data_IF_979275923867
#
_entry.id   IF_979275923867
#
_cell.length_a   1.000
_cell.length_b   1.000
_cell.length_c   1.000
_cell.angle_alpha   90.00
_cell.angle_beta   90.00
_cell.angle_gamma   90.00
#
_symmetry.space_group_name_H-M   'P 1'
#
loop_
_entity.id
_entity.type
_entity.pdbx_description
1 polymer ?
#
# COMPACT_ATOMS: atom_id res chain seq x y z
N UNK A 1 -38.69 -16.01 -42.62
CA UNK A 1 -38.81 -15.96 -41.27
C UNK A 1 -37.90 -17.04 -40.72
N UNK A 2 -37.60 -17.76 -40.79
CA UNK A 2 -35.98 -18.37 -40.36
C UNK A 2 -34.64 -17.61 -40.08
N UNK A 3 -34.51 -16.66 -41.34
CA UNK A 3 -33.22 -15.74 -41.02
C UNK A 3 -33.63 -14.69 -40.35
N UNK A 4 -34.49 -14.35 -39.91
CA UNK A 4 -35.13 -13.19 -38.85
C UNK A 4 -35.01 -13.53 -37.84
N UNK A 5 -35.51 -14.22 -37.60
CA UNK A 5 -34.99 -15.17 -35.90
C UNK A 5 -33.78 -15.17 -35.62
N UNK A 6 -32.67 -15.83 -36.48
CA UNK A 6 -30.84 -16.19 -36.73
C UNK A 6 -30.46 -14.57 -35.84
N UNK A 7 -31.00 -13.23 -37.10
CA UNK A 7 -30.57 -12.32 -36.77
C UNK A 7 -30.53 -11.43 -35.73
N UNK A 8 -32.17 -11.90 -35.19
CA UNK A 8 -32.55 -11.00 -33.44
C UNK A 8 -31.52 -12.18 -32.49
N UNK A 9 -31.72 -13.46 -32.72
CA UNK A 9 -30.50 -13.92 -31.77
C UNK A 9 -29.23 -13.32 -31.50
N UNK A 10 -28.51 -13.50 -32.79
CA UNK A 10 -27.20 -12.89 -32.97
C UNK A 10 -26.69 -11.50 -32.39
N UNK A 11 -28.36 -10.49 -32.69
CA UNK A 11 -27.70 -9.27 -31.81
C UNK A 11 -28.37 -9.28 -30.50
N UNK A 12 -29.06 -10.00 -29.86
CA UNK A 12 -29.37 -10.23 -28.42
C UNK A 12 -28.37 -10.98 -27.96
N UNK A 13 -27.71 -12.17 -28.46
CA UNK A 13 -25.87 -12.54 -27.68
C UNK A 13 -24.78 -11.45 -28.03
N UNK A 14 -24.89 -10.69 -28.68
CA UNK A 14 -23.92 -9.79 -28.67
C UNK A 14 -24.24 -8.57 -27.99
N UNK A 15 -25.42 -8.05 -27.79
CA UNK A 15 -25.54 -7.31 -26.60
C UNK A 15 -25.64 -7.74 -25.34
N UNK A 16 -26.02 -8.81 -24.95
CA UNK A 16 -25.43 -9.46 -23.44
C UNK A 16 -24.11 -9.45 -23.05
N UNK A 17 -23.23 -10.27 -24.30
CA UNK A 17 -21.56 -10.18 -24.33
C UNK A 17 -21.20 -9.11 -23.87
N UNK A 18 -21.56 -8.47 -24.72
CA UNK A 18 -20.62 -6.35 -24.03
C UNK A 18 -21.52 -5.77 -22.48
N UNK A 19 -22.53 -6.16 -22.10
CA UNK A 19 -22.61 -6.25 -21.01
C UNK A 19 -21.82 -6.77 -19.61
N UNK A 20 -21.54 -8.27 -20.43
CA UNK A 20 -20.99 -8.75 -19.16
C UNK A 20 -19.43 -8.19 -19.18
N UNK A 21 -18.93 -8.31 -19.76
CA UNK A 21 -17.69 -7.66 -20.13
C UNK A 21 -17.37 -5.69 -18.97
N UNK A 22 -18.55 -5.15 -19.43
CA UNK A 22 -18.25 -4.18 -18.88
C UNK A 22 -18.58 -3.61 -17.22
N UNK A 23 -19.55 -4.99 -16.81
CA UNK A 23 -19.85 -5.21 -15.13
C UNK A 23 -18.31 -5.84 -14.82
N UNK A 24 -17.54 -6.77 -15.13
CA UNK A 24 -16.74 -7.53 -15.00
C UNK A 24 -15.32 -6.05 -14.72
N UNK A 25 -15.19 -5.28 -15.82
CA UNK A 25 -14.29 -4.26 -15.63
C UNK A 25 -14.91 -3.22 -14.60
N UNK A 26 -15.87 -3.14 -14.22
CA UNK A 26 -16.06 -2.20 -12.93
C UNK A 26 -16.17 -2.54 -11.52
N UNK A 27 -16.48 -4.25 -11.48
CA UNK A 27 -15.70 -4.93 -10.49
C UNK A 27 -14.58 -4.93 -10.22
N UNK A 28 -13.44 -5.10 -11.34
CA UNK A 28 -12.09 -5.13 -11.05
C UNK A 28 -11.88 -3.47 -10.70
N UNK A 29 -12.20 -2.68 -11.03
CA UNK A 29 -11.50 -1.49 -10.56
C UNK A 29 -12.56 -1.41 -9.37
N UNK A 30 -13.32 -1.37 -8.84
CA UNK A 30 -13.56 -1.08 -7.05
C UNK A 30 -13.43 -2.55 -6.50
N UNK A 31 -12.41 -3.15 -7.00
CA UNK A 31 -11.95 -4.20 -6.21
C UNK A 31 -10.47 -3.79 -5.75
N UNK A 32 -9.75 -2.92 -7.08
CA UNK A 32 -8.80 -2.92 -6.54
C UNK A 32 -8.47 -1.49 -6.23
N UNK A 33 -9.36 -0.27 -5.66
CA UNK A 33 -9.92 0.89 -5.93
C UNK A 33 -9.92 0.56 -4.12
N UNK A 34 -10.66 -0.22 -4.08
CA UNK A 34 -10.78 -0.90 -2.48
C UNK A 34 -10.07 -1.16 -1.55
N UNK A 35 -9.11 -2.16 -2.47
CA UNK A 35 -7.51 -2.68 -2.05
C UNK A 35 -6.79 -1.32 -1.50
N UNK A 36 -6.52 -0.66 -2.34
CA UNK A 36 -5.47 0.62 -1.97
C UNK A 36 -5.91 1.22 -1.30
N UNK A 37 -7.30 2.13 -1.29
CA UNK A 37 -8.25 2.69 -0.48
C UNK A 37 -7.46 1.98 1.36
N UNK A 38 -7.83 0.94 1.82
CA UNK A 38 -7.70 0.07 2.62
C UNK A 38 -6.30 -0.20 3.07
N UNK A 39 -4.96 0.04 2.26
CA UNK A 39 -3.63 0.02 2.98
C UNK A 39 -3.56 1.15 3.99
N UNK A 40 -4.01 2.40 3.46
CA UNK A 40 -3.58 3.57 4.92
C UNK A 40 -4.77 3.21 5.96
N UNK A 41 -5.99 1.78 6.24
CA UNK A 41 -6.72 1.88 6.94
C UNK A 41 -6.77 0.47 8.15
N UNK A 42 -7.34 0.45 9.13
CA UNK A 42 -6.63 -1.44 9.93
C UNK A 42 -6.44 -2.40 9.15
N UNK A 43 -6.12 -2.94 9.95
CA UNK A 43 -4.95 -4.27 8.90
C UNK A 43 -6.58 -5.50 8.79
N UNK A 44 -7.53 -5.36 9.70
CA UNK A 44 -8.92 -6.05 9.21
C UNK A 44 -9.05 -5.64 8.05
N UNK A 45 -9.41 -4.35 7.75
CA UNK A 45 -9.99 -3.78 6.32
C UNK A 45 -8.69 -4.35 5.06
N UNK A 46 -7.79 -4.36 5.43
CA UNK A 46 -6.98 -4.49 4.59
C UNK A 46 -7.06 -5.99 3.81
N UNK A 47 -6.90 -6.67 4.79
CA UNK A 47 -7.42 -8.43 4.92
C UNK A 47 -8.55 -8.68 4.45
N UNK A 48 -9.86 -7.73 4.65
CA UNK A 48 -11.15 -7.93 3.88
C UNK A 48 -11.26 -7.12 2.26
N UNK A 49 -10.64 -6.62 1.71
CA UNK A 49 -10.41 -6.16 0.66
C UNK A 49 -9.48 -7.24 -0.27
N UNK A 50 -8.71 -7.61 0.19
CA UNK A 50 -7.49 -8.48 -0.56
C UNK A 50 -8.32 -9.76 -0.45
N UNK A 51 -8.76 -10.26 0.96
CA UNK A 51 -9.27 -11.34 0.39
C UNK A 51 -10.55 -11.26 -0.68
N UNK A 52 -11.54 -10.34 -0.94
CA UNK A 52 -12.35 -9.89 -2.18
C UNK A 52 -11.60 -9.95 -3.28
N UNK A 53 -10.11 -9.34 -3.08
CA UNK A 53 -9.61 -9.60 -4.46
C UNK A 53 -8.99 -10.59 -4.75
N UNK A 54 -8.61 -11.51 -3.82
CA UNK A 54 -8.15 -12.70 -4.34
C UNK A 54 -9.38 -13.54 -4.38
N UNK A 55 -10.16 -13.72 -3.85
CA UNK A 55 -11.52 -14.34 -4.25
C UNK A 55 -12.29 -14.09 -5.86
N UNK A 56 -11.82 -12.64 -5.99
CA UNK A 56 -11.99 -12.57 -7.89
C UNK A 56 -10.93 -13.11 -8.51
N UNK A 57 -9.90 -13.16 -8.63
CA UNK A 57 -8.45 -13.57 -9.16
C UNK A 57 -8.73 -14.36 -10.09
N UNK A 58 -8.88 -15.76 -9.53
CA UNK A 58 -9.21 -16.70 -9.73
C UNK A 58 -10.13 -16.47 -11.01
N UNK A 59 -11.49 -16.24 -10.74
CA UNK A 59 -12.89 -16.02 -11.72
C UNK A 59 -12.10 -15.46 -12.88
N UNK A 60 -11.35 -14.20 -12.65
CA UNK A 60 -10.87 -13.23 -13.68
C UNK A 60 -9.59 -14.23 -14.40
N UNK A 61 -8.93 -15.07 -13.91
CA UNK A 61 -8.02 -15.32 -15.10
C UNK A 61 -8.85 -16.91 -15.67
N UNK A 62 -9.91 -17.86 -15.21
CA UNK A 62 -10.54 -18.78 -15.44
C UNK A 62 -11.45 -17.80 -16.43
N UNK A 63 -12.01 -16.83 -17.30
CA UNK A 63 -12.87 -16.12 -17.71
C UNK A 63 -11.81 -15.36 -19.24
N UNK A 64 -11.01 -14.68 -18.81
CA UNK A 64 -10.11 -14.44 -19.93
C UNK A 64 -8.62 -15.62 -20.22
N UNK A 65 -8.93 -16.84 -19.76
CA UNK A 65 -8.19 -18.26 -20.29
C UNK A 65 -6.80 -18.22 -20.57
N UNK A 66 -6.48 -16.71 -19.83
CA UNK A 66 -4.87 -16.46 -20.40
C UNK A 66 -4.13 -16.03 -19.00
N UNK A 67 -3.37 -16.71 -18.30
CA UNK A 67 -2.04 -16.52 -17.42
C UNK A 67 -1.03 -16.63 -18.22
N UNK A 68 -0.68 -15.20 -18.39
CA UNK A 68 0.59 -14.95 -19.71
C UNK A 68 1.78 -15.03 -19.04
N UNK A 69 2.63 -15.77 -19.82
CA UNK A 69 4.17 -16.62 -18.61
C UNK A 69 4.79 -15.84 -19.06
N UNK A 70 4.60 -15.11 -18.10
CA UNK A 70 5.51 -13.66 -18.17
C UNK A 70 6.78 -14.73 -17.24
N UNK A 71 8.07 -13.81 -17.01
CA UNK A 71 9.25 -14.08 -16.05
C UNK A 71 9.12 -14.09 -14.99
N UNK A 72 7.93 -13.10 -14.29
CA UNK A 72 7.84 -12.92 -13.25
C UNK A 72 6.74 -14.27 -12.63
N UNK A 73 5.86 -14.75 -13.47
CA UNK A 73 4.78 -16.11 -13.17
C UNK A 73 6.10 -17.29 -13.23
N UNK A 74 7.16 -17.34 -14.36
CA UNK A 74 8.32 -18.47 -14.18
C UNK A 74 8.56 -18.53 -12.88
N UNK A 75 9.03 -17.36 -12.15
CA UNK A 75 10.10 -17.11 -10.98
C UNK A 75 8.75 -17.92 -9.60
N UNK A 76 7.61 -17.38 -9.94
CA UNK A 76 6.53 -17.64 -8.69
C UNK A 76 6.35 -18.90 -8.91
N UNK A 77 5.95 -19.83 -10.33
CA UNK A 77 5.87 -21.33 -9.96
C UNK A 77 7.13 -22.01 -9.42
N UNK A 78 8.09 -21.48 -10.06
CA UNK A 78 9.39 -22.31 -9.45
C UNK A 78 9.53 -21.68 -7.40
N UNK A 79 8.82 -20.71 -7.09
CA UNK A 79 9.07 -20.89 -5.87
C UNK A 79 8.40 -21.74 -5.50
N UNK A 80 6.95 -21.77 -5.73
CA UNK A 80 5.57 -22.53 -5.37
C UNK A 80 6.31 -23.63 -5.40
N UNK A 81 6.63 -24.54 -6.45
CA UNK A 81 7.12 -25.72 -6.38
C UNK A 81 8.19 -26.22 -5.83
N UNK A 82 9.59 -25.16 -5.42
CA UNK A 82 10.41 -25.06 -4.38
C UNK A 82 9.89 -25.47 -2.80
N UNK A 83 8.51 -24.61 -2.28
CA UNK A 83 7.67 -24.25 -0.92
C UNK A 83 7.62 -26.16 -1.10
N UNK A 84 6.32 -26.39 -2.37
CA UNK A 84 5.81 -27.57 -2.21
C UNK A 84 7.00 -28.90 -1.83
N UNK A 85 8.00 -28.53 -2.62
CA UNK A 85 9.16 -29.91 -2.72
C UNK A 85 9.65 -30.11 -0.98
N UNK A 86 10.16 -28.90 -0.78
CA UNK A 86 10.57 -28.58 0.68
C UNK A 86 9.35 -29.33 1.84
N UNK A 87 8.06 -28.70 1.64
CA UNK A 87 6.87 -29.61 2.57
C UNK A 87 6.86 -30.39 2.52
N UNK A 88 6.92 -31.56 1.35
CA UNK A 88 7.52 -32.60 1.24
C UNK A 88 8.23 -33.63 1.69
N UNK A 89 9.58 -33.12 1.66
CA UNK A 89 10.83 -32.82 2.45
C UNK A 89 10.73 -33.09 3.61
N UNK A 90 9.66 -31.98 4.77
CA UNK A 90 9.76 -31.81 5.79
C UNK A 90 9.48 -32.70 6.94
N UNK A 91 10.24 -33.40 8.20
CA UNK A 91 9.85 -34.46 8.92
C UNK A 91 8.50 -33.66 9.53
N UNK A 92 8.08 -32.77 9.69
CA UNK A 92 6.46 -32.26 10.25
C UNK A 92 6.01 -31.51 8.98
N UNK A 93 5.38 -32.36 8.53
CA UNK A 93 4.61 -31.88 7.04
C UNK A 93 3.65 -31.08 7.61
N UNK A 94 2.34 -31.17 8.77
CA UNK A 94 1.16 -30.46 9.10
C UNK A 94 2.04 -28.99 9.55
N UNK A 95 2.72 -28.91 10.34
CA UNK A 95 3.43 -27.23 10.41
C UNK A 95 4.14 -26.76 9.56
N UNK A 96 4.28 -27.39 8.59
CA UNK A 96 5.22 -26.42 7.37
C UNK A 96 4.16 -25.72 6.50
N UNK A 97 3.26 -26.60 6.39
CA UNK A 97 1.58 -26.12 6.07
C UNK A 97 1.27 -24.53 6.65
N UNK A 98 1.48 -24.26 7.76
CA UNK A 98 1.48 -23.03 8.39
C UNK A 98 1.90 -22.31 8.28
N UNK A 99 3.48 -22.47 7.69
CA UNK A 99 4.49 -21.10 6.66
C UNK A 99 3.49 -20.43 5.26
N UNK A 100 2.16 -21.47 4.77
CA UNK A 100 1.43 -20.93 3.83
C UNK A 100 0.49 -20.06 4.20
N UNK A 101 0.34 -19.77 5.75
CA UNK A 101 -0.26 -18.92 5.81
C UNK A 101 0.21 -17.37 5.26
N UNK A 102 1.34 -17.31 4.92
CA UNK A 102 2.21 -16.04 4.81
C UNK A 102 1.68 -15.71 3.05
N UNK A 103 1.78 -16.55 2.20
CA UNK A 103 2.04 -16.88 0.85
C UNK A 103 0.79 -15.65 0.26
N UNK A 104 -0.62 -15.64 0.63
CA UNK A 104 -1.88 -14.79 0.69
C UNK A 104 -0.97 -13.56 0.01
N UNK A 105 0.22 -12.70 1.09
CA UNK A 105 0.72 -11.02 0.34
C UNK A 105 1.38 -11.55 -0.61
N UNK A 106 2.31 -12.89 -1.40
CA UNK A 106 2.22 -13.29 -2.53
C UNK A 106 1.41 -12.81 -3.54
N UNK A 107 0.76 -13.91 -3.40
CA UNK A 107 -0.69 -13.74 -3.93
C UNK A 107 -1.46 -12.40 -4.46
N UNK A 108 -1.19 -11.48 -3.32
CA UNK A 108 -2.07 -10.13 -3.23
C UNK A 108 -1.45 -9.18 -4.28
N UNK A 109 -0.04 -9.20 -4.27
CA UNK A 109 1.03 -8.52 -5.20
C UNK A 109 0.59 -9.39 -6.90
N UNK A 110 0.78 -10.65 -7.19
CA UNK A 110 0.50 -10.97 -8.53
C UNK A 110 -0.98 -10.50 -8.98
N UNK A 111 -1.93 -10.78 -7.89
CA UNK A 111 -3.17 -10.56 -8.25
C UNK A 111 -3.59 -8.93 -8.90
N UNK A 112 -2.73 -8.16 -8.00
CA UNK A 112 -2.46 -7.05 -8.59
C UNK A 112 -2.22 -6.16 -9.33
N UNK A 113 -0.99 -7.31 -9.84
CA UNK A 113 -0.19 -6.90 -11.07
C UNK A 113 -1.14 -7.42 -12.39
N UNK A 114 -1.77 -8.65 -11.97
CA UNK A 114 -2.50 -9.41 -13.81
C UNK A 114 -3.70 -8.04 -13.39
N UNK A 115 -4.84 -8.02 -12.62
CA UNK A 115 -5.82 -6.85 -12.43
C UNK A 115 -5.42 -5.84 -12.98
N UNK A 116 -4.28 -5.32 -13.13
CA UNK A 116 -3.84 -4.05 -13.61
C UNK A 116 -3.47 -4.01 -14.77
N UNK A 117 -4.72 -3.61 -15.55
CA UNK A 117 -4.40 -3.75 -17.22
C UNK A 117 -3.51 -2.32 -17.81
N UNK A 118 -4.22 -1.22 -17.21
CA UNK A 118 -3.76 0.33 -17.29
C UNK A 118 -2.84 0.86 -16.97
N UNK A 119 -1.39 1.68 -17.65
CA UNK A 119 -0.78 2.42 -16.44
C UNK A 119 -1.28 3.30 -15.76
N UNK A 120 -2.66 4.10 -16.45
CA UNK A 120 -3.78 5.23 -15.78
C UNK A 120 -4.08 4.80 -14.72
N UNK A 121 -4.42 3.52 -14.86
CA UNK A 121 -4.77 2.97 -13.59
C UNK A 121 -4.33 3.09 -11.70
N UNK A 122 -2.98 2.77 -12.43
CA UNK A 122 -2.04 2.58 -11.45
C UNK A 122 -1.94 3.80 -11.03
N UNK A 123 -1.70 5.05 -11.91
CA UNK A 123 -1.60 6.09 -11.81
C UNK A 123 -2.87 6.76 -10.58
N UNK A 124 -3.82 6.41 -11.14
CA UNK A 124 -4.80 6.34 -10.43
C UNK A 124 -4.85 6.23 -8.58
N UNK A 125 -4.62 4.93 -8.64
CA UNK A 125 -4.42 3.85 -7.76
C UNK A 125 -3.18 4.63 -6.47
N UNK A 126 -2.32 4.87 -6.90
CA UNK A 126 -1.34 5.46 -6.15
C UNK A 126 -1.58 7.03 -5.80
N UNK A 127 -2.54 7.54 -6.45
CA UNK A 127 -2.81 9.35 -5.61
C UNK A 127 -3.86 8.50 -5.24
N UNK A 128 -4.30 7.60 -5.37
CA UNK A 128 -5.89 7.42 -4.29
C UNK A 128 -4.61 7.58 -2.82
N UNK A 129 -3.66 6.23 -2.52
CA UNK A 129 -2.91 5.95 -1.64
C UNK A 129 -2.40 7.18 -0.71
N UNK A 130 -1.74 8.06 -1.47
CA UNK A 130 -1.00 9.01 -1.10
C UNK A 130 -2.25 10.23 -0.87
N UNK A 131 -3.27 10.82 -1.07
CA UNK A 131 -4.41 10.93 -0.93
C UNK A 131 -5.29 10.69 0.79
N UNK A 132 -5.23 9.61 0.65
CA UNK A 132 -5.67 8.80 2.35
C UNK A 132 -4.80 8.85 2.91
N UNK A 133 -3.58 8.70 2.79
CA UNK A 133 -2.42 8.47 3.80
C UNK A 133 -2.43 9.92 4.58
N UNK A 134 -2.80 11.20 3.47
CA UNK A 134 -2.74 12.15 3.97
C UNK A 134 -3.66 12.60 4.89
N UNK A 135 -4.37 11.85 4.91
CA UNK A 135 -5.74 12.24 5.18
C UNK A 135 -6.13 11.26 6.70
N UNK A 136 -5.12 10.06 6.81
CA UNK A 136 -4.83 9.35 7.90
C UNK A 136 -3.79 10.06 8.70
N UNK A 137 -2.73 10.94 8.26
CA UNK A 137 -1.35 11.69 8.33
C UNK A 137 -1.92 12.85 9.27
N UNK A 138 -2.87 13.47 8.88
CA UNK A 138 -3.62 14.91 9.18
C UNK A 138 -4.31 14.44 10.69
N UNK A 139 -5.19 12.94 10.33
CA UNK A 139 -5.99 12.43 11.90
C UNK A 139 -5.20 11.83 12.88
N UNK A 140 -3.72 11.48 12.40
CA UNK A 140 -2.78 11.33 13.57
C UNK A 140 -2.54 12.48 13.79
N UNK A 141 -2.04 13.61 13.61
CA UNK A 141 -1.97 15.09 14.32
C UNK A 141 -2.91 15.32 15.32
N UNK A 142 -4.20 15.18 14.68
CA UNK A 142 -5.47 15.62 15.59
C UNK A 142 -5.23 14.69 17.07
N UNK A 143 -5.25 13.51 16.89
CA UNK A 143 -5.32 12.51 17.99
C UNK A 143 -3.98 12.52 18.62
N UNK A 144 -3.08 13.34 18.41
CA UNK A 144 -1.50 14.00 19.22
C UNK A 144 -2.26 14.85 20.40
N UNK A 145 -3.06 15.99 19.68
CA UNK A 145 -3.27 17.10 20.89
C UNK A 145 -4.36 17.13 21.52
N UNK A 146 -5.79 16.38 20.47
CA UNK A 146 -6.79 16.13 21.27
C UNK A 146 -6.69 14.83 22.73
N UNK A 147 -6.42 13.66 22.05
CA UNK A 147 -6.38 12.29 22.36
C UNK A 147 -7.44 11.98 21.94
N UNK A 148 -7.86 11.97 21.35
CA UNK A 148 -9.44 11.79 20.52
C UNK A 148 -8.84 10.49 19.65
N UNK A 149 -9.16 9.00 19.90
CA UNK A 149 -9.31 8.03 19.14
C UNK A 149 -10.65 7.47 18.57
N UNK A 150 -10.79 7.72 17.90
CA UNK A 150 -11.79 7.35 16.62
C UNK A 150 -12.23 5.74 16.45
N UNK A 151 -10.83 5.12 16.39
CA UNK A 151 -10.51 3.68 16.02
C UNK A 151 -11.06 2.91 17.49
N UNK A 152 -10.90 3.58 18.47
CA UNK A 152 -11.17 3.24 20.46
C UNK A 152 -11.48 3.79 20.91
N UNK A 153 -13.09 4.26 20.44
CA UNK A 153 -13.52 5.19 21.64
C UNK A 153 -14.08 4.52 22.95
N UNK A 154 -13.58 3.58 23.46
CA UNK A 154 -13.60 3.16 24.76
C UNK A 154 -12.29 2.91 25.48
N UNK A 155 -11.00 3.00 25.13
CA UNK A 155 -9.53 3.27 25.84
C UNK A 155 -8.97 4.47 25.30
N UNK A 156 -8.78 5.42 26.65
CA UNK A 156 -8.31 6.24 26.90
C UNK A 156 -6.78 6.10 26.06
N UNK A 157 -5.95 6.90 24.86
CA UNK A 157 -4.51 7.12 24.57
C UNK A 157 -3.32 7.13 25.57
N UNK A 158 -3.04 6.16 25.67
CA UNK A 158 -1.34 6.05 26.39
C UNK A 158 -0.82 7.61 26.27
N UNK A 159 -0.13 8.11 27.52
CA UNK A 159 0.51 9.60 27.21
C UNK A 159 1.59 9.29 26.86
N UNK A 160 1.90 10.14 26.19
CA UNK A 160 3.38 10.33 25.27
C UNK A 160 4.52 10.29 26.29
N UNK A 161 5.62 9.38 26.97
CA UNK A 161 6.80 9.33 27.61
C UNK A 161 7.12 11.22 27.46
N UNK A 162 7.35 11.76 28.50
CA UNK A 162 7.84 13.33 28.84
C UNK A 162 8.98 13.28 28.03
N UNK A 163 8.84 13.85 26.85
CA UNK A 163 9.98 14.64 26.15
C UNK A 163 9.31 16.16 26.23
N UNK A 164 10.01 16.94 26.88
CA UNK A 164 9.44 18.17 26.82
C UNK A 164 9.32 18.78 25.90
N UNK A 165 9.24 18.15 23.83
CA UNK A 165 9.16 18.27 23.04
C UNK A 165 7.82 18.07 22.62
N UNK A 166 7.11 16.86 23.08
CA UNK A 166 6.41 16.20 22.67
C UNK A 166 5.04 16.03 23.68
N UNK A 167 5.23 16.81 24.45
CA UNK A 167 3.66 16.90 25.75
C UNK A 167 2.44 16.39 24.43
N UNK A 168 2.07 15.33 24.62
CA UNK A 168 0.55 15.26 23.64
C UNK A 168 0.64 13.70 24.07
N UNK A 169 -0.62 12.86 23.22
CA UNK A 169 -0.67 11.52 22.90
C UNK A 169 0.07 11.05 21.70
N UNK A 170 0.51 9.55 22.23
CA UNK A 170 1.64 8.89 21.26
C UNK A 170 -0.11 8.80 20.18
N UNK A 171 0.48 8.93 18.35
CA UNK A 171 -0.11 8.77 17.49
C UNK A 171 -0.17 7.49 16.88
N UNK A 172 -1.25 6.39 16.86
CA UNK A 172 -1.68 5.45 16.14
C UNK A 172 -2.07 5.61 14.75
N UNK A 173 -3.23 6.38 14.77
CA UNK A 173 -3.56 6.69 13.40
C UNK A 173 -4.71 5.43 13.59
N UNK A 174 -5.28 5.01 12.28
CA UNK A 174 -6.53 3.97 12.88
C UNK A 174 -5.76 2.84 13.13
N UNK A 175 -4.44 2.24 13.60
CA UNK A 175 -3.92 1.54 13.99
C UNK A 175 -3.98 0.66 15.54
N UNK A 176 -3.74 -0.18 15.85
CA UNK A 176 -3.63 -0.89 17.25
C UNK A 176 -2.58 0.00 17.82
N UNK A 177 -1.32 0.09 16.94
CA UNK A 177 -0.14 -0.10 17.12
C UNK A 177 0.87 0.90 16.51
N UNK A 178 1.44 1.88 17.10
CA UNK A 178 2.02 3.11 16.64
C UNK A 178 3.01 2.62 15.66
N UNK A 179 3.76 1.01 15.92
CA UNK A 179 4.74 0.49 14.91
C UNK A 179 3.94 0.92 13.75
N UNK A 180 2.65 -0.35 13.86
CA UNK A 180 2.48 -0.28 11.99
C UNK A 180 2.00 0.59 11.85
N UNK A 181 1.15 2.01 12.52
CA UNK A 181 1.25 3.02 11.63
C UNK A 181 2.49 3.81 10.98
N UNK A 182 2.91 3.60 11.72
CA UNK A 182 4.50 4.28 11.10
C UNK A 182 4.54 3.76 9.97
N UNK A 183 4.85 2.03 9.79
CA UNK A 183 5.55 1.94 9.03
C UNK A 183 4.56 1.39 7.82
N UNK A 184 3.33 1.75 7.94
CA UNK A 184 2.14 1.69 6.98
C UNK A 184 2.09 3.36 6.37
N UNK A 185 2.63 4.16 6.67
CA UNK A 185 2.45 5.47 6.34
C UNK A 185 3.82 5.89 5.70
N UNK A 186 5.05 4.82 6.03
CA UNK A 186 6.42 5.06 5.44
C UNK A 186 6.04 4.55 3.76
N UNK A 187 5.28 3.74 3.74
CA UNK A 187 5.00 3.32 1.88
C UNK A 187 4.47 4.64 0.94
N UNK A 188 3.29 5.20 1.57
CA UNK A 188 3.08 6.34 0.63
C UNK A 188 4.06 7.38 1.08
N UNK A 189 5.12 7.75 2.25
CA UNK A 189 5.52 8.64 2.37
C UNK A 189 6.63 8.71 0.63
N UNK A 190 7.60 7.27 0.90
CA UNK A 190 8.34 7.08 -0.16
C UNK A 190 7.98 7.29 -1.50
N UNK A 191 6.78 7.29 -1.76
CA UNK A 191 5.70 7.27 -3.19
C UNK A 191 5.89 9.09 -3.00
N UNK A 192 5.65 9.33 -2.29
CA UNK A 192 5.12 10.90 -2.42
C UNK A 192 6.47 11.73 -2.62
N UNK A 193 7.55 11.14 -1.93
CA UNK A 193 9.05 11.62 -1.79
C UNK A 193 9.68 11.69 -3.48
N UNK A 194 9.27 10.75 -3.80
CA UNK A 194 9.97 9.95 -5.21
C UNK A 194 9.35 11.14 -6.19
N UNK A 195 8.13 11.35 -5.78
CA UNK A 195 7.22 12.46 -7.15
C UNK A 195 7.28 13.60 -6.70
N UNK A 196 7.72 14.23 -5.31
CA UNK A 196 7.79 15.35 -5.07
C UNK A 196 9.34 16.00 -6.16
N UNK A 197 10.29 15.06 -6.35
CA UNK A 197 11.36 15.07 -6.85
C UNK A 197 11.43 14.81 -8.24
N UNK A 198 10.23 14.22 -8.93
CA UNK A 198 9.87 14.21 -10.58
C UNK A 198 9.92 15.40 -11.23
N UNK A 199 10.77 15.44 -12.11
CA UNK A 199 10.51 16.65 -13.07
C UNK A 199 9.31 17.10 -13.89
N UNK A 200 8.81 15.87 -13.98
CA UNK A 200 7.39 16.39 -15.05
C UNK A 200 6.26 17.54 -13.70
N UNK A 201 6.27 17.20 -12.88
CA UNK A 201 5.51 17.66 -11.88
C UNK A 201 5.16 19.42 -11.95
N UNK A 202 4.08 19.68 -11.73
CA UNK A 202 4.14 21.12 -12.31
C UNK A 202 4.27 21.98 -10.78
N UNK A 203 4.36 23.19 -10.66
CA UNK A 203 4.61 23.83 -9.28
C UNK A 203 3.98 24.08 -8.25
N UNK A 204 2.06 24.20 -8.70
CA UNK A 204 1.16 23.96 -8.01
C UNK A 204 1.12 22.65 -7.67
N UNK A 205 1.51 21.58 -7.84
CA UNK A 205 1.02 19.95 -7.49
C UNK A 205 2.15 19.57 -6.49
N UNK A 206 3.42 20.23 -7.09
CA UNK A 206 4.98 20.61 -6.17
C UNK A 206 4.45 20.52 -4.98
N UNK A 207 3.81 21.62 -4.38
CA UNK A 207 3.36 22.47 -2.97
C UNK A 207 2.36 21.44 -2.34
N UNK A 208 1.17 20.81 -3.36
CA UNK A 208 0.75 20.03 -2.84
C UNK A 208 1.48 18.66 -2.15
N UNK A 209 2.38 17.88 -3.12
CA UNK A 209 2.81 17.27 -2.53
C UNK A 209 3.93 17.57 -1.34
N UNK A 210 3.98 18.47 -1.19
CA UNK A 210 5.66 19.02 -0.24
C UNK A 210 4.23 19.15 1.05
N UNK A 211 3.27 19.74 1.15
CA UNK A 211 2.03 20.23 1.96
C UNK A 211 1.95 18.71 2.68
N UNK A 212 1.69 17.63 1.92
CA UNK A 212 1.12 16.26 2.22
C UNK A 212 2.43 15.78 3.03
N UNK A 213 3.59 15.84 2.67
CA UNK A 213 5.12 14.96 2.76
C UNK A 213 5.27 15.61 4.16
N UNK A 214 4.82 17.26 4.27
CA UNK A 214 5.01 17.98 5.91
C UNK A 214 4.52 16.86 6.77
N UNK A 215 2.62 16.86 6.39
CA UNK A 215 2.34 16.05 7.25
C UNK A 215 2.14 15.03 7.68
N UNK A 216 2.63 13.83 6.80
CA UNK A 216 2.78 13.03 7.10
C UNK A 216 4.39 12.54 7.79
N UNK A 217 5.60 13.61 7.70
CA UNK A 217 6.68 13.41 8.42
C UNK A 217 6.29 13.66 9.93
N UNK A 218 5.50 15.16 10.30
CA UNK A 218 5.28 15.56 11.24
C UNK A 218 4.32 14.39 11.95
N UNK A 219 3.19 13.06 11.54
CA UNK A 219 2.27 12.10 12.15
C UNK A 219 3.92 11.14 12.53
N UNK A 220 4.70 11.12 11.53
CA UNK A 220 5.80 10.08 12.11
C UNK A 220 6.29 10.58 13.22
N UNK A 221 6.54 11.56 13.46
CA UNK A 221 7.63 12.42 14.50
C UNK A 221 6.44 11.93 15.87
N UNK A 222 5.22 12.33 15.44
CA UNK A 222 4.53 11.89 16.90
C UNK A 222 4.02 10.54 16.95
N UNK A 223 4.70 9.62 16.31
CA UNK A 223 4.27 8.09 16.42
C UNK A 223 5.47 7.85 17.34
N UNK A 224 6.95 8.37 17.44
CA UNK A 224 8.06 8.19 18.32
C UNK A 224 8.46 6.99 17.71
N UNK A 225 7.99 6.23 16.36
CA UNK A 225 9.00 5.03 16.04
C UNK A 225 10.21 5.15 15.44
N UNK A 226 11.09 4.49 15.91
CA UNK A 226 12.56 4.74 15.81
C UNK A 226 12.63 3.87 14.73
N UNK A 227 12.59 3.09 14.35
CA UNK A 227 12.52 1.95 12.92
C UNK A 227 12.41 2.59 11.36
N UNK A 228 11.09 3.55 11.63
CA UNK A 228 10.78 3.97 10.37
C UNK A 228 11.31 5.07 9.79
N UNK A 229 12.72 5.57 10.85
CA UNK A 229 13.46 6.83 10.35
C UNK A 229 14.83 6.38 9.78
N UNK A 230 14.82 4.94 10.18
CA UNK A 230 16.22 4.25 9.80
C UNK A 230 15.44 3.62 8.49
N UNK A 231 14.40 2.87 7.71
CA UNK A 231 13.88 2.19 6.76
C UNK A 231 14.27 4.23 5.85
N UNK A 232 13.46 5.17 6.02
CA UNK A 232 13.20 5.91 5.38
C UNK A 232 14.60 6.87 5.06
N UNK A 233 15.85 6.77 5.38
CA UNK A 233 16.65 7.13 5.16
C UNK A 233 17.48 6.16 4.45
N UNK A 234 17.42 5.11 4.25
CA UNK A 234 17.64 3.74 3.10
C UNK A 234 16.99 4.32 1.76
N UNK A 235 15.40 4.59 2.09
CA UNK A 235 14.68 5.34 1.00
C UNK A 235 15.60 6.34 0.24
N UNK A 236 15.43 7.41 1.26
CA UNK A 236 16.61 8.44 0.37
C UNK A 236 18.17 8.30 -0.31
N UNK A 237 18.55 7.68 0.46
CA UNK A 237 19.79 7.00 -0.23
C UNK A 237 19.47 6.49 -1.76
N UNK A 238 18.57 5.38 -1.60
CA UNK A 238 18.46 4.46 -2.68
C UNK A 238 17.79 5.20 -3.61
N UNK A 239 16.62 6.63 -3.35
CA UNK A 239 16.60 7.59 -4.91
C UNK A 239 17.39 8.84 -4.75
N UNK A 240 18.25 8.89 -4.33
CA UNK A 240 19.58 9.50 -4.22
C UNK A 240 20.89 9.02 -5.49
N UNK A 241 20.99 7.90 -5.25
CA UNK A 241 22.18 6.93 -5.76
C UNK A 241 20.72 6.59 -7.35
N UNK A 242 20.06 6.42 -7.54
CA UNK A 242 18.91 6.26 -8.91
C UNK A 242 19.23 7.66 -9.40
N UNK A 243 19.28 8.93 -8.97
CA UNK A 243 19.25 9.79 -9.40
C UNK A 243 20.55 10.97 -9.44
N UNK A 244 21.54 9.70 -9.77
CA UNK A 244 22.88 10.41 -9.94
C UNK A 244 23.84 11.19 -8.85
N UNK A 245 23.31 10.96 -7.72
CA UNK A 245 24.11 11.30 -6.77
C UNK A 245 24.64 12.94 -6.27
N UNK A 246 24.51 13.58 -6.93
CA UNK A 246 24.41 15.54 -6.46
C UNK A 246 23.62 15.96 -5.62
N UNK A 247 22.25 15.08 -5.47
CA UNK A 247 21.02 15.49 -3.99
C UNK A 247 21.40 14.77 -3.35
N UNK A 248 21.82 13.48 -2.98
CA UNK A 248 22.23 12.34 -2.00
C UNK A 248 22.80 12.88 -1.02
N UNK A 249 23.87 13.81 -1.04
CA UNK A 249 24.85 14.54 -0.14
C UNK A 249 23.90 15.27 1.06
N UNK A 250 23.28 16.41 0.27
CA UNK A 250 22.46 17.42 0.74
C UNK A 250 21.18 16.83 1.83
N UNK A 251 20.55 15.90 1.38
CA UNK A 251 19.62 15.03 1.55
C UNK A 251 19.71 14.09 3.02
N UNK A 252 20.95 13.09 2.89
CA UNK A 252 21.24 12.45 3.93
C UNK A 252 22.30 13.34 4.82
N UNK A 253 22.80 14.38 4.65
CA UNK A 253 23.31 15.30 5.69
C UNK A 253 22.35 15.98 6.39
N UNK A 254 21.43 16.30 5.51
CA UNK A 254 19.96 17.02 6.63
C UNK A 254 19.64 16.48 7.46
N UNK A 255 19.40 15.42 7.44
CA UNK A 255 18.56 14.05 7.69
C UNK A 255 19.36 13.39 8.82
N UNK A 256 20.87 12.70 8.53
CA UNK A 256 22.03 12.59 9.82
C UNK A 256 22.18 13.28 10.97
N UNK A 257 22.10 14.92 10.13
CA UNK A 257 22.03 15.71 11.68
C UNK A 257 20.39 16.08 12.63
N UNK A 258 18.86 15.79 11.52
CA UNK A 258 18.13 15.92 12.21
C UNK A 258 17.66 14.44 13.13
N UNK A 259 18.28 13.34 12.73
CA UNK A 259 18.22 12.04 13.26
C UNK A 259 18.84 11.85 14.47
N UNK A 260 20.29 12.43 14.60
CA UNK A 260 21.35 12.71 15.37
C UNK A 260 20.98 13.54 16.71
N UNK A 261 20.62 14.58 16.38
CA UNK A 261 20.07 15.77 17.23
C UNK A 261 18.59 14.99 17.48
N UNK A 262 17.81 14.02 17.60
CA UNK A 262 16.78 13.59 17.81
C UNK A 262 17.45 12.33 19.03
N UNK A 263 18.09 11.72 18.49
CA UNK A 263 18.81 10.12 19.06
C UNK A 263 19.47 11.10 20.59
N UNK A 264 20.03 12.17 20.47
CA UNK A 264 20.77 12.80 21.44
C UNK A 264 19.79 13.41 22.55
N UNK A 265 18.94 13.71 21.92
CA UNK A 265 17.34 14.41 22.60
C UNK A 265 16.83 13.14 23.43
N UNK A 266 17.01 11.81 23.10
CA UNK A 266 16.47 10.75 24.07
C UNK A 266 17.31 10.05 25.04
N UNK A 267 18.96 10.30 25.20
CA UNK A 267 19.23 9.79 26.02
C UNK A 267 19.94 10.69 27.16
#
# INVERSE_FOLDING_TARGET
MLLATLCLESDTARMAHGGEKMWEEKLRRALLFFFFFSLCLPVAIQQTALGLLLAFFPYFCWRNKTLPITPLNRALLLVFVALLLSTLVSLDALNSFAGYRKLWLVGAFFATYHLLQKPRELEQLIYLIVIVATVVAVYGIVQHFTGIDWSRQIRGLEPSPALIWFEGFRTKGLHPSGITYAHNLLFPLSIMTAWVFAPLVSRKQRLLLIGGWAMMILALLFSLTRGVWVAYVVVLLVLGIVRGGKTLVGVAGGIVVLGGLLFTAGA
#
